data_IF_541839267770
#
_entry.id   IF_541839267770
#
_cell.length_a   1.000
_cell.length_b   1.000
_cell.length_c   1.000
_cell.angle_alpha   90.00
_cell.angle_beta   90.00
_cell.angle_gamma   90.00
#
_symmetry.space_group_name_H-M   'P 1'
#
loop_
_entity.id
_entity.type
_entity.pdbx_description
1 polymer ?
#
# COMPACT_ATOMS: atom_id res chain seq x y z
N UNK A 1 3.27 -7.81 -3.84
CA UNK A 1 2.18 -8.95 -3.63
C UNK A 1 0.70 -8.15 -3.58
N UNK A 2 -0.52 -8.11 -4.50
CA UNK A 2 -1.36 -7.12 -4.23
C UNK A 2 -2.23 -7.10 -3.39
N UNK A 3 -2.54 -8.56 -3.33
CA UNK A 3 -3.18 -9.25 -2.27
C UNK A 3 -3.00 -9.44 -0.90
N UNK A 4 -1.72 -9.27 -0.54
CA UNK A 4 -1.15 -9.20 0.61
C UNK A 4 -1.19 -7.74 0.98
N UNK A 5 -1.24 -6.66 0.55
CA UNK A 5 -1.08 -5.43 0.48
C UNK A 5 -2.49 -5.08 1.18
N UNK A 6 -3.63 -5.83 0.54
CA UNK A 6 -5.14 -5.32 0.79
C UNK A 6 -5.69 -6.31 2.14
N UNK A 7 -4.76 -7.22 2.03
CA UNK A 7 -5.00 -8.22 3.51
C UNK A 7 -3.95 -7.76 4.76
N UNK A 8 -3.13 -6.51 4.71
CA UNK A 8 -2.48 -5.97 5.37
C UNK A 8 -3.24 -4.50 5.76
N UNK A 9 -3.12 -3.43 4.70
CA UNK A 9 -3.88 -2.33 5.30
C UNK A 9 -5.01 -1.87 4.78
N UNK A 10 -5.84 -2.89 4.55
CA UNK A 10 -7.68 -3.09 4.14
C UNK A 10 -7.75 -2.63 3.11
N UNK A 11 -9.28 -2.45 2.89
CA UNK A 11 -9.49 -1.85 1.53
C UNK A 11 -9.65 -0.57 1.17
N UNK A 12 -8.63 0.59 2.31
CA UNK A 12 -8.83 2.01 2.54
C UNK A 12 -7.29 2.31 1.22
N UNK A 13 -6.42 1.33 0.95
CA UNK A 13 -5.78 1.59 0.31
C UNK A 13 -5.96 1.73 -1.09
N UNK A 14 -7.35 0.85 -1.57
CA UNK A 14 -8.07 1.09 -2.83
C UNK A 14 -8.18 2.28 -3.45
N UNK A 15 -8.76 3.12 -2.74
CA UNK A 15 -9.04 4.71 -2.89
C UNK A 15 -7.70 5.80 -3.18
N UNK A 16 -6.75 5.31 -2.26
CA UNK A 16 -5.34 5.93 -2.84
C UNK A 16 -5.04 5.43 -4.02
N UNK A 17 -4.31 4.53 -4.36
CA UNK A 17 -4.26 3.92 -5.53
C UNK A 17 -4.89 3.58 -6.47
N UNK A 18 -6.48 3.73 -6.50
CA UNK A 18 -7.04 4.29 -7.85
C UNK A 18 -6.73 5.90 -8.37
N UNK A 19 -6.82 6.59 -7.41
CA UNK A 19 -6.65 8.08 -7.50
C UNK A 19 -4.64 8.73 -8.04
N UNK A 20 -4.28 7.38 -7.90
CA UNK A 20 -2.93 7.44 -8.21
C UNK A 20 -2.82 6.75 -9.94
N UNK A 21 -3.62 5.74 -9.99
CA UNK A 21 -3.69 5.38 -11.38
C UNK A 21 -4.27 6.40 -11.96
N UNK A 22 -5.22 7.08 -11.87
CA UNK A 22 -5.97 8.29 -12.68
C UNK A 22 -5.17 9.42 -12.47
N UNK A 23 -4.05 9.87 -12.07
CA UNK A 23 -3.21 11.53 -11.89
C UNK A 23 -1.38 10.71 -12.44
N UNK A 24 -1.58 9.22 -12.32
CA UNK A 24 0.01 9.08 -12.76
C UNK A 24 -0.02 9.04 -14.32
N UNK A 25 -0.85 8.89 -14.90
CA UNK A 25 -1.09 9.05 -16.37
C UNK A 25 -0.67 10.56 -16.57
N UNK A 26 -1.33 11.41 -15.96
CA UNK A 26 -0.63 13.10 -16.59
C UNK A 26 0.65 13.09 -16.73
N UNK A 27 1.51 12.47 -15.48
CA UNK A 27 2.74 13.19 -15.27
C UNK A 27 3.46 11.48 -15.62
N UNK A 28 3.28 10.76 -16.63
CA UNK A 28 4.47 9.76 -16.91
C UNK A 28 4.43 8.59 -16.49
N UNK A 29 4.00 8.26 -15.13
CA UNK A 29 4.40 7.22 -14.03
C UNK A 29 3.24 5.95 -14.70
N UNK A 30 4.15 4.65 -14.62
CA UNK A 30 3.02 3.45 -14.69
C UNK A 30 3.19 2.74 -13.69
N UNK A 31 1.84 2.04 -13.21
CA UNK A 31 1.95 1.57 -12.39
C UNK A 31 1.42 0.16 -12.73
N UNK A 32 2.14 -1.24 -12.06
CA UNK A 32 2.03 -2.64 -12.60
C UNK A 32 2.00 -2.68 -11.18
N UNK A 33 0.77 -3.59 -11.55
CA UNK A 33 0.23 -4.41 -9.97
C UNK A 33 -0.33 -5.63 -10.18
N UNK A 34 0.63 -6.40 -9.58
CA UNK A 34 0.66 -8.09 -9.47
C UNK A 34 0.38 -8.52 -8.23
N UNK A 35 -0.84 -10.02 -8.54
CA UNK A 35 -1.55 -10.51 -7.11
C UNK A 35 -0.95 -12.29 -7.58
N UNK A 36 -0.80 -13.23 -6.78
CA UNK A 36 -0.74 -14.96 -7.13
C UNK A 36 -2.41 -14.79 -6.71
N UNK A 37 -3.19 -14.20 -5.59
CA UNK A 37 -4.54 -14.29 -5.22
C UNK A 37 -5.28 -13.46 -6.29
N UNK A 38 -5.83 -14.05 -7.77
CA UNK A 38 -7.10 -13.41 -8.01
C UNK A 38 -8.27 -13.76 -7.73
N UNK A 39 -8.39 -13.15 -6.81
CA UNK A 39 -9.89 -12.97 -6.26
C UNK A 39 -10.81 -11.81 -6.67
N UNK A 40 -12.19 -12.04 -6.40
CA UNK A 40 -13.21 -10.91 -6.55
C UNK A 40 -12.91 -9.81 -5.96
N UNK A 41 -12.74 -10.20 -4.20
CA UNK A 41 -12.46 -9.25 -3.64
C UNK A 41 -11.12 -8.57 -3.54
N UNK A 42 -10.03 -9.26 -4.38
CA UNK A 42 -9.10 -8.11 -4.27
C UNK A 42 -8.76 -7.82 -5.70
N UNK A 43 -9.31 -8.42 -6.86
CA UNK A 43 -9.60 -7.54 -8.18
C UNK A 43 -10.78 -6.76 -8.49
N UNK A 44 -11.35 -5.77 -7.74
CA UNK A 44 -12.72 -5.12 -7.76
C UNK A 44 -12.85 -4.53 -8.85
N UNK A 45 -14.20 -4.20 -9.14
CA UNK A 45 -14.52 -3.60 -10.44
C UNK A 45 -13.96 -2.10 -10.51
N UNK A 46 -13.94 -1.28 -9.11
CA UNK A 46 -13.07 0.03 -9.37
C UNK A 46 -11.60 -0.42 -9.86
N UNK A 47 -10.45 -1.31 -8.99
CA UNK A 47 -9.46 -1.25 -9.39
C UNK A 47 -9.47 -1.80 -10.98
N UNK A 48 -10.33 -2.66 -11.39
CA UNK A 48 -10.84 -3.17 -12.96
C UNK A 48 -10.82 -1.87 -13.93
N UNK A 49 -11.46 -1.06 -13.62
CA UNK A 49 -11.71 0.42 -14.21
C UNK A 49 -10.54 1.18 -14.39
N UNK A 50 -9.58 1.44 -13.44
CA UNK A 50 -8.61 1.98 -13.59
C UNK A 50 -7.13 0.90 -14.01
N UNK A 51 -7.61 -0.21 -15.00
CA UNK A 51 -6.11 -1.09 -15.03
C UNK A 51 -7.04 -1.77 -16.28
N UNK A 52 -6.85 -0.64 -17.60
CA UNK A 52 -7.64 -1.33 -18.42
C UNK A 52 -7.05 -2.78 -19.46
N UNK A 53 -5.52 -2.02 -19.45
CA UNK A 53 -4.50 -3.42 -19.52
C UNK A 53 -4.21 -4.64 -18.40
N UNK A 54 -4.62 -5.46 -18.28
CA UNK A 54 -4.65 -6.77 -17.71
C UNK A 54 -4.17 -8.01 -18.60
N UNK A 55 -2.98 -8.62 -17.63
CA UNK A 55 -2.63 -9.93 -18.38
C UNK A 55 -2.48 -11.20 -17.35
N UNK A 56 -2.66 -12.48 -17.80
CA UNK A 56 -2.65 -13.48 -16.80
C UNK A 56 -1.86 -14.44 -17.44
N UNK A 57 -1.20 -15.01 -16.46
CA UNK A 57 -0.12 -16.29 -16.71
C UNK A 57 -1.67 -17.29 -16.78
N UNK A 58 -1.05 -18.47 -16.46
CA UNK A 58 -1.96 -19.86 -16.17
C UNK A 58 -2.39 -19.50 -14.78
N UNK A 59 -3.35 -19.69 -14.97
CA UNK A 59 -4.21 -19.88 -13.74
C UNK A 59 -5.05 -21.47 -13.63
N UNK A 60 -5.53 -21.85 -12.49
CA UNK A 60 -6.20 -22.95 -12.45
C UNK A 60 -7.46 -23.13 -12.83
N UNK A 61 -8.67 -21.99 -12.22
CA UNK A 61 -9.36 -22.08 -12.58
C UNK A 61 -10.02 -20.92 -13.57
N UNK A 62 -11.77 -21.02 -14.71
CA UNK A 62 -12.24 -20.39 -14.73
C UNK A 62 -12.41 -19.06 -14.54
N UNK A 63 -12.89 -19.49 -13.02
CA UNK A 63 -13.20 -18.09 -12.27
C UNK A 63 -12.18 -17.39 -12.37
N UNK A 64 -10.74 -17.66 -12.26
CA UNK A 64 -9.82 -17.12 -11.93
C UNK A 64 -9.47 -16.02 -13.35
N UNK A 65 -9.35 -16.89 -14.32
CA UNK A 65 -9.40 -16.16 -15.74
C UNK A 65 -10.49 -14.89 -15.59
N UNK A 66 -11.79 -15.43 -15.62
CA UNK A 66 -12.72 -14.09 -15.12
C UNK A 66 -12.79 -13.54 -14.29
N UNK A 67 -12.30 -13.70 -13.25
CA UNK A 67 -11.54 -12.47 -12.64
C UNK A 67 -10.69 -11.32 -13.09
N UNK A 68 -9.27 -12.02 -13.62
CA UNK A 68 -8.69 -11.12 -14.56
C UNK A 68 -9.38 -10.37 -15.50
N UNK A 69 -9.39 -11.31 -16.26
CA UNK A 69 -9.76 -11.09 -17.92
C UNK A 69 -10.86 -10.82 -17.98
N UNK A 70 -11.97 -10.60 -17.46
CA UNK A 70 -13.74 -10.46 -17.94
C UNK A 70 -13.68 -11.92 -18.88
N UNK A 71 -12.87 -12.63 -19.19
CA UNK A 71 -12.81 -13.74 -20.20
C UNK A 71 -12.01 -14.70 -19.64
N UNK A 72 -12.83 -15.89 -20.23
CA UNK A 72 -11.86 -17.58 -19.74
C UNK A 72 -10.58 -17.54 -21.08
N UNK A 73 -9.89 -18.60 -20.35
CA UNK A 73 -8.98 -18.67 -21.24
C UNK A 73 -7.31 -19.27 -20.26
N UNK A 74 -7.05 -18.17 -19.49
CA UNK A 74 -5.86 -18.42 -18.45
C UNK A 74 -5.67 -19.70 -18.14
N UNK A 75 -7.12 -20.46 -17.97
CA UNK A 75 -6.94 -21.64 -17.30
C UNK A 75 -6.41 -23.18 -18.52
N UNK A 76 -6.40 -22.68 -19.72
CA UNK A 76 -5.96 -23.41 -20.88
C UNK A 76 -4.38 -23.51 -21.19
N UNK A 77 -3.84 -22.11 -20.34
CA UNK A 77 -2.46 -22.29 -20.77
C UNK A 77 -1.64 -23.05 -20.09
N UNK A 78 -0.31 -22.82 -21.35
CA UNK A 78 0.51 -24.26 -20.52
C UNK A 78 1.84 -23.79 -19.73
N UNK A 79 1.32 -22.22 -19.15
CA UNK A 79 2.24 -22.14 -18.18
C UNK A 79 4.25 -21.84 -19.03
N UNK A 80 4.64 -21.32 -18.12
CA UNK A 80 6.48 -20.77 -18.69
C UNK A 80 6.11 -19.82 -19.07
N UNK A 81 5.62 -18.78 -18.75
CA UNK A 81 5.66 -17.48 -19.75
C UNK A 81 4.45 -17.61 -20.78
N UNK A 82 3.52 -18.10 -21.22
CA UNK A 82 2.13 -18.42 -22.44
C UNK A 82 1.70 -17.51 -21.21
N UNK A 83 0.70 -16.39 -21.81
CA UNK A 83 0.04 -15.62 -21.55
C UNK A 83 -0.83 -15.01 -21.90
N UNK A 84 -1.81 -14.57 -21.27
CA UNK A 84 -3.07 -13.73 -22.14
C UNK A 84 -2.84 -12.39 -21.71
N UNK A 85 -3.19 -11.07 -22.71
CA UNK A 85 -3.41 -10.09 -22.66
C UNK A 85 -4.26 -9.79 -23.29
N UNK A 86 -5.33 -8.60 -22.40
CA UNK A 86 -6.44 -8.09 -22.86
C UNK A 86 -6.10 -6.57 -22.59
N UNK A 87 -6.41 -5.98 -23.74
CA UNK A 87 -6.35 -4.46 -24.05
C UNK A 87 -7.45 -3.58 -24.07
N UNK A 88 -8.82 -4.25 -23.19
CA UNK A 88 -10.11 -3.61 -23.12
C UNK A 88 -10.73 -4.64 -24.12
N UNK A 89 -10.89 -3.95 -25.00
CA UNK A 89 -11.79 -5.48 -26.85
C UNK A 89 -10.98 -6.74 -27.08
N UNK A 90 -9.37 -6.68 -26.97
CA UNK A 90 -8.68 -7.69 -27.38
C UNK A 90 -8.35 -8.51 -26.87
N UNK A 91 -8.24 -9.82 -26.88
CA UNK A 91 -7.72 -10.77 -26.05
C UNK A 91 -6.23 -11.82 -26.87
N UNK A 92 -5.35 -11.09 -26.51
CA UNK A 92 -4.10 -11.87 -27.51
C UNK A 92 -3.06 -12.50 -26.46
N UNK A 93 -3.13 -13.51 -27.08
CA UNK A 93 -2.06 -14.89 -26.40
C UNK A 93 -0.59 -14.03 -26.89
N UNK A 94 0.37 -14.48 -26.21
CA UNK A 94 1.85 -13.93 -26.01
C UNK A 94 2.59 -15.26 -25.37
N UNK A 95 3.84 -15.53 -25.88
CA UNK A 95 4.73 -16.63 -25.27
C UNK A 95 5.86 -15.59 -24.59
N UNK A 96 5.56 -14.94 -23.27
CA UNK A 96 6.97 -14.57 -22.44
C UNK A 96 8.51 -15.26 -22.12
N UNK A 97 9.10 -14.43 -21.96
CA UNK A 97 10.58 -15.27 -21.31
C UNK A 97 9.84 -15.81 -19.95
N UNK A 98 10.82 -17.08 -20.04
CA UNK A 98 10.72 -17.63 -18.76
C UNK A 98 11.71 -17.40 -18.07
N UNK A 99 11.44 -16.86 -17.00
CA UNK A 99 12.16 -16.48 -15.77
C UNK A 99 12.35 -17.29 -14.57
N UNK A 100 12.73 -17.89 -14.17
CA UNK A 100 13.56 -19.13 -12.69
C UNK A 100 14.61 -18.89 -11.83
N UNK A 101 14.55 -19.10 -10.41
CA UNK A 101 15.21 -18.76 -9.74
C UNK A 101 17.19 -18.49 -9.94
N UNK A 102 17.45 -19.42 -10.68
CA UNK A 102 18.97 -18.85 -11.03
C UNK A 102 19.47 -17.61 -11.72
N UNK A 103 18.36 -17.14 -12.63
CA UNK A 103 18.64 -16.09 -13.03
C UNK A 103 17.97 -14.69 -12.21
N UNK A 104 16.79 -15.21 -11.44
CA UNK A 104 16.29 -14.22 -10.43
C UNK A 104 17.83 -13.78 -9.43
N UNK A 105 18.24 -14.81 -9.21
CA UNK A 105 19.45 -14.53 -8.22
C UNK A 105 20.55 -14.08 -8.34
N UNK A 106 20.71 -14.05 -10.10
CA UNK A 106 21.96 -13.44 -10.60
C UNK A 106 21.55 -12.20 -10.87
N UNK A 107 20.57 -11.34 -10.71
CA UNK A 107 19.84 -10.31 -11.12
C UNK A 107 19.92 -9.32 -9.74
N UNK A 108 19.38 -10.09 -8.51
CA UNK A 108 19.56 -9.93 -7.16
C UNK A 108 21.06 -9.05 -7.03
N UNK A 109 22.04 -10.46 -7.09
CA UNK A 109 23.30 -10.22 -6.84
C UNK A 109 24.09 -9.16 -7.39
N UNK A 110 23.90 -9.08 -9.02
CA UNK A 110 24.69 -7.92 -9.62
C UNK A 110 23.58 -6.50 -9.26
N UNK A 111 22.39 -6.46 -8.64
CA UNK A 111 22.18 -5.11 -7.72
C UNK A 111 22.56 -5.07 -6.78
N UNK A 112 22.61 -6.19 -6.39
CA UNK A 112 23.29 -5.61 -4.73
C UNK A 112 24.65 -5.51 -4.30
N UNK A 113 25.18 -5.91 -5.63
CA UNK A 113 26.93 -5.53 -5.67
C UNK A 113 27.41 -3.89 -6.00
N UNK A 114 26.49 -3.33 -6.69
CA UNK A 114 26.24 -2.13 -6.91
C UNK A 114 26.19 -0.97 -5.55
N UNK A 115 26.89 -0.22 -6.12
CA UNK A 115 27.03 1.23 -4.83
C UNK A 115 25.80 1.57 -4.69
N UNK A 116 24.79 1.25 -3.45
CA UNK A 116 23.53 1.82 -3.23
C UNK A 116 24.06 3.29 -2.37
N UNK A 117 23.06 3.78 -1.71
CA UNK A 117 23.06 4.99 -0.86
C UNK A 117 23.64 4.05 0.87
N UNK A 118 24.24 4.40 1.59
CA UNK A 118 24.66 4.55 2.63
C UNK A 118 23.30 3.78 3.58
N UNK A 119 21.91 4.60 3.90
CA UNK A 119 20.87 4.15 4.14
C UNK A 119 19.83 3.86 3.72
N UNK A 120 19.01 3.05 3.82
CA UNK A 120 17.21 3.09 2.80
C UNK A 120 17.21 4.73 3.06
N UNK A 121 16.31 4.63 2.07
CA UNK A 121 15.18 6.02 1.27
C UNK A 121 14.19 5.94 2.57
N UNK A 122 14.31 7.64 3.19
CA UNK A 122 13.07 7.24 4.14
C UNK A 122 11.91 7.59 3.16
N UNK A 123 10.85 7.05 2.67
CA UNK A 123 9.65 8.25 2.56
C UNK A 123 9.16 9.42 3.60
N UNK A 124 8.24 10.11 2.76
CA UNK A 124 7.71 11.54 3.66
C UNK A 124 6.67 10.63 4.51
N UNK A 125 6.60 10.75 5.61
CA UNK A 125 5.39 10.54 6.45
C UNK A 125 4.19 11.16 5.40
N UNK A 126 2.91 10.00 5.52
CA UNK A 126 1.76 10.56 4.76
C UNK A 126 0.87 10.86 6.33
N UNK A 127 0.32 11.98 5.92
CA UNK A 127 -0.68 12.92 7.06
C UNK A 127 -1.90 12.33 5.59
N UNK A 128 -2.79 11.93 6.65
CA UNK A 128 -3.77 12.20 6.17
C UNK A 128 -4.95 13.30 6.21
N UNK A 129 -5.47 14.19 5.20
CA UNK A 129 -6.11 14.96 4.68
C UNK A 129 -7.55 14.66 5.62
N UNK A 130 -7.80 13.28 5.44
CA UNK A 130 -9.23 13.29 5.92
C UNK A 130 -9.26 13.51 7.79
N UNK A 131 -8.18 13.21 8.10
CA UNK A 131 -8.21 13.40 9.53
C UNK A 131 -8.50 14.92 10.08
N UNK A 132 -8.26 15.85 9.26
CA UNK A 132 -8.73 17.28 9.47
C UNK A 132 -9.87 17.76 9.29
N UNK A 133 -10.65 16.88 8.71
CA UNK A 133 -12.57 17.32 8.56
C UNK A 133 -12.70 16.84 9.91
N UNK A 134 -12.20 16.11 10.95
CA UNK A 134 -12.75 15.98 12.71
C UNK A 134 -12.43 17.39 13.31
N UNK A 135 -11.94 18.52 12.60
CA UNK A 135 -11.50 19.71 13.07
C UNK A 135 -13.06 20.56 13.33
N UNK A 136 -13.77 19.76 14.35
CA UNK A 136 -14.34 20.67 14.81
C UNK A 136 -13.81 21.86 15.99
N UNK A 137 -13.68 23.32 15.56
CA UNK A 137 -12.81 24.23 16.63
C UNK A 137 -11.66 23.79 17.17
N UNK A 138 -10.63 24.08 16.43
CA UNK A 138 -9.40 23.36 16.95
C UNK A 138 -9.07 24.92 17.69
N UNK A 139 -8.99 24.93 18.99
CA UNK A 139 -8.24 26.42 19.53
C UNK A 139 -6.86 25.53 19.86
N UNK A 140 -5.36 26.52 19.42
CA UNK A 140 -4.33 25.90 19.64
C UNK A 140 -3.73 25.83 21.17
N UNK A 141 -4.69 26.40 21.62
CA UNK A 141 -4.99 26.90 23.13
C UNK A 141 -5.02 26.02 24.17
N UNK A 142 -6.16 24.74 23.64
CA UNK A 142 -7.05 23.92 24.26
C UNK A 142 -5.90 22.54 24.64
N UNK A 143 -5.75 22.19 25.60
CA UNK A 143 -4.93 21.17 25.74
C UNK A 143 -6.33 19.91 25.26
N UNK A 144 -5.70 19.01 24.86
CA UNK A 144 -6.08 17.58 24.74
C UNK A 144 -6.96 16.71 26.17
N UNK A 145 -8.22 15.88 25.91
CA UNK A 145 -8.99 15.77 26.83
C UNK A 145 -7.61 14.81 27.46
N UNK A 146 -6.99 14.04 26.76
CA UNK A 146 -6.08 12.85 27.05
C UNK A 146 -4.80 13.17 27.28
N UNK A 147 -4.27 14.66 27.62
CA UNK A 147 -3.47 15.30 27.89
C UNK A 147 -2.42 14.63 29.29
N UNK A 148 -3.23 15.07 30.48
CA UNK A 148 -3.06 13.87 31.52
C UNK A 148 -2.69 12.89 31.27
N UNK A 149 -3.50 12.02 31.48
CA UNK A 149 -3.37 10.74 30.92
C UNK A 149 -2.57 9.97 30.25
N UNK A 150 -1.83 10.88 28.94
CA UNK A 150 -0.74 10.69 28.76
C UNK A 150 1.11 10.72 28.96
N UNK A 151 0.83 12.07 29.61
CA UNK A 151 1.82 12.68 30.67
C UNK A 151 2.04 11.89 31.89
N UNK A 152 0.99 11.09 32.81
CA UNK A 152 1.24 9.97 33.42
C UNK A 152 2.04 8.72 32.78
N UNK A 153 1.31 8.19 31.53
CA UNK A 153 2.11 7.28 30.58
C UNK A 153 3.58 7.32 30.57
N UNK A 154 3.69 8.29 29.62
CA UNK A 154 5.16 8.67 29.58
C UNK A 154 6.38 8.70 30.31
N UNK A 155 5.94 9.53 31.55
CA UNK A 155 6.01 9.13 33.32
C UNK A 155 7.04 8.04 33.62
N UNK A 156 5.62 7.06 33.41
CA UNK A 156 5.86 5.99 34.31
C UNK A 156 6.61 5.00 33.02
N UNK A 157 6.66 5.08 32.08
CA UNK A 157 8.03 4.54 31.16
C UNK A 157 8.47 5.42 30.70
N UNK A 158 8.80 6.40 30.86
CA UNK A 158 10.14 6.86 30.91
C UNK A 158 10.63 6.99 29.02
N UNK A 159 9.74 7.14 28.70
CA UNK A 159 9.39 7.29 26.84
C UNK A 159 8.87 8.16 26.15
N UNK A 160 9.37 8.80 25.31
CA UNK A 160 8.29 10.16 24.74
C UNK A 160 8.15 9.61 23.37
N UNK A 161 7.21 8.98 23.19
CA UNK A 161 6.94 8.07 22.10
C UNK A 161 5.24 8.54 21.23
N UNK A 162 5.28 8.90 20.61
CA UNK A 162 4.03 8.81 19.54
C UNK A 162 3.34 7.67 19.04
N UNK A 163 4.57 6.56 18.90
CA UNK A 163 3.46 5.24 18.84
C UNK A 163 3.14 4.38 20.64
N UNK A 164 4.28 5.23 21.34
CA UNK A 164 3.96 4.59 22.84
C UNK A 164 2.39 4.85 23.27
N UNK A 165 1.69 6.36 23.01
CA UNK A 165 0.73 6.79 22.95
C UNK A 165 -0.29 6.24 22.07
N UNK A 166 -0.74 5.98 20.56
CA UNK A 166 -0.93 5.24 19.93
C UNK A 166 -1.62 4.13 20.66
N UNK A 167 -0.96 2.85 20.96
CA UNK A 167 -0.60 1.54 21.87
C UNK A 167 -1.46 1.82 23.03
N UNK A 168 -1.15 2.65 23.96
CA UNK A 168 -2.08 2.78 25.18
C UNK A 168 -3.24 3.03 25.19
N UNK A 169 -3.66 4.13 24.67
CA UNK A 169 -4.92 5.22 24.45
C UNK A 169 -5.82 5.19 23.24
N UNK A 170 -5.06 3.93 22.31
CA UNK A 170 -5.76 3.46 21.20
C UNK A 170 -6.12 4.97 20.32
N UNK A 171 -5.08 6.53 20.20
CA UNK A 171 -5.15 7.22 19.44
C UNK A 171 -4.59 6.78 17.93
N UNK A 172 -5.32 7.55 16.87
CA UNK A 172 -4.83 8.13 15.36
C UNK A 172 -3.17 8.50 15.67
N UNK A 173 -2.29 8.10 14.94
CA UNK A 173 -0.92 9.29 14.81
C UNK A 173 -0.81 10.48 15.38
N UNK A 174 -1.82 11.18 14.38
CA UNK A 174 -1.93 12.56 14.13
C UNK A 174 -2.25 13.17 15.84
N UNK A 175 -3.18 12.43 16.61
CA UNK A 175 -3.73 12.67 17.82
C UNK A 175 -2.87 12.79 18.84
N UNK A 176 -1.94 11.46 18.68
CA UNK A 176 -0.96 11.21 19.69
C UNK A 176 0.70 12.01 19.60
N UNK A 177 0.86 12.31 17.94
CA UNK A 177 1.72 13.56 17.84
C UNK A 177 1.73 14.71 18.34
N UNK A 178 0.05 15.12 18.40
CA UNK A 178 -0.54 16.69 18.66
C UNK A 178 -0.36 16.73 20.45
N UNK A 179 -0.67 15.51 21.22
CA UNK A 179 -0.35 15.23 22.47
C UNK A 179 0.96 15.43 22.83
N UNK A 180 2.26 15.12 21.67
CA UNK A 180 3.72 14.90 22.07
C UNK A 180 3.88 16.09 22.02
N UNK A 181 3.24 16.94 21.37
CA UNK A 181 4.16 18.77 20.90
C UNK A 181 3.44 19.24 22.33
N UNK A 182 2.24 19.29 22.78
CA UNK A 182 1.44 19.87 23.77
C UNK A 182 2.46 19.27 25.20
N UNK A 183 2.94 18.22 25.38
CA UNK A 183 4.03 17.89 26.20
C UNK A 183 5.36 17.94 26.08
N UNK A 184 5.84 18.40 25.21
CA UNK A 184 7.28 19.13 24.65
C UNK A 184 7.19 20.58 24.95
N UNK A 185 5.97 21.34 24.77
CA UNK A 185 5.66 22.70 25.35
C UNK A 185 5.52 22.67 26.81
N UNK A 186 5.26 22.20 27.17
CA UNK A 186 4.73 21.57 28.90
C UNK A 186 6.22 21.47 29.34
N UNK A 187 7.11 21.05 28.96
CA UNK A 187 8.20 20.42 29.24
C UNK A 187 8.18 19.15 30.06
N UNK A 188 7.87 18.37 29.70
CA UNK A 188 7.38 16.96 30.43
C UNK A 188 7.74 15.78 29.34
N UNK A 189 8.44 16.20 28.26
CA UNK A 189 9.25 15.48 27.27
C UNK A 189 10.03 16.31 26.49
N UNK A 190 11.31 16.43 26.58
CA UNK A 190 12.18 16.95 26.12
C UNK A 190 13.19 16.05 24.97
#
# INVERSE_FOLDING_TARGET
EFADLIMTAGREIENPLTRLAQLARATGIHLVIATQRPSVNIITGTIKANFPARFAYRVISKVDSRTILDSSGADQLVGKGDMLLSTGSDLIRLQCAFVDTPEVEKVTEFIGSQRGYPDAFNLPEYYDDADDYEKGDFDPNARDELFEEAARIIVQHQQGSTSLLQRKLKLGYNRAGRIIDQLESAKIVG
#
